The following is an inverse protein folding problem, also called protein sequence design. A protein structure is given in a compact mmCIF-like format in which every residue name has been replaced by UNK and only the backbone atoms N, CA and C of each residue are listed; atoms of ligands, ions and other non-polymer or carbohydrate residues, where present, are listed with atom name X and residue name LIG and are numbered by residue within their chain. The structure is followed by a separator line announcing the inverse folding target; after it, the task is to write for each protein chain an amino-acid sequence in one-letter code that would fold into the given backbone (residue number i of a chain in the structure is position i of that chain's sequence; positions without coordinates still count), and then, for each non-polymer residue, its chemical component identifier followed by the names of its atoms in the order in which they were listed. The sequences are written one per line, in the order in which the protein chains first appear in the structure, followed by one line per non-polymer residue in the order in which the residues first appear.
data_IF_833558725987
#
_entry.id   IF_833558725987
#
_cell.length_a   1.000
_cell.length_b   1.000
_cell.length_c   1.000
_cell.angle_alpha   90.00
_cell.angle_beta   90.00
_cell.angle_gamma   90.00
#
_symmetry.space_group_name_H-M   'P 1'
#
loop_
_entity.id
_entity.type
_entity.pdbx_description
1 polymer ?
#
# COMPACT_ATOMS: atom_id res chain seq x y z
N UNK A 1 -5.81 -0.15 -11.82
CA UNK A 1 -6.28 -1.05 -10.57
C UNK A 1 -7.15 0.16 -9.76
N UNK A 2 -7.90 -0.45 -8.43
CA UNK A 2 -8.40 0.43 -7.67
C UNK A 2 -7.25 0.37 -6.93
N UNK A 3 -6.93 1.34 -6.17
CA UNK A 3 -5.96 1.99 -4.81
C UNK A 3 -6.62 2.75 -3.87
N UNK A 4 -5.86 2.31 -2.52
CA UNK A 4 -5.82 3.53 -1.53
C UNK A 4 -4.71 4.14 -1.36
N UNK A 5 -4.27 5.63 -1.34
CA UNK A 5 -3.21 5.86 -0.76
C UNK A 5 -3.00 7.06 -0.07
N UNK A 6 -1.86 7.87 0.52
CA UNK A 6 -1.55 9.12 0.77
C UNK A 6 -0.63 9.60 0.37
N UNK A 7 -0.37 11.27 0.57
CA UNK A 7 1.15 11.47 0.33
C UNK A 7 1.46 12.30 1.61
N UNK A 8 0.92 12.33 2.59
CA UNK A 8 1.03 12.96 3.48
C UNK A 8 0.55 12.38 5.02
N UNK A 9 0.98 12.69 6.18
CA UNK A 9 0.18 12.11 7.42
C UNK A 9 -0.87 13.13 7.82
N UNK A 10 -1.90 12.16 8.80
CA UNK A 10 -2.52 12.94 9.12
C UNK A 10 -3.70 12.13 9.13
N UNK A 11 -5.32 13.04 9.77
CA UNK A 11 -6.44 12.06 9.97
C UNK A 11 -6.69 11.82 8.55
N UNK A 12 -7.49 10.17 8.52
CA UNK A 12 -7.86 9.55 7.47
C UNK A 12 -8.80 10.10 6.43
N UNK A 13 -9.77 11.03 6.98
CA UNK A 13 -10.76 12.04 6.18
C UNK A 13 -10.04 12.92 5.48
N UNK A 14 -8.97 13.09 5.41
CA UNK A 14 -8.17 14.39 5.56
C UNK A 14 -6.78 14.01 4.02
N UNK A 15 -6.45 12.79 4.47
CA UNK A 15 -5.26 12.88 3.63
C UNK A 15 -5.34 11.02 2.84
N UNK A 16 -6.48 10.48 3.08
CA UNK A 16 -6.41 9.20 1.96
C UNK A 16 -7.01 9.50 0.95
N UNK A 17 -6.84 8.96 -0.08
CA UNK A 17 -7.40 8.77 -1.37
C UNK A 17 -7.90 7.62 -1.89
N UNK A 18 -8.48 7.31 -2.75
CA UNK A 18 -9.04 6.58 -3.21
C UNK A 18 -8.69 6.75 -4.81
N UNK A 19 -8.78 5.88 -5.72
CA UNK A 19 -8.94 6.16 -7.09
C UNK A 19 -7.98 5.52 -8.35
N UNK A 20 -8.02 5.28 -9.10
CA UNK A 20 -7.58 4.44 -10.35
C UNK A 20 -6.03 4.84 -9.94
N UNK A 21 -4.68 3.65 -10.08
CA UNK A 21 -3.49 3.68 -10.33
C UNK A 21 -3.10 2.67 -11.14
N UNK A 22 -1.68 2.85 -12.04
CA UNK A 22 -1.37 1.85 -12.78
C UNK A 22 -1.20 0.70 -12.49
N UNK A 23 -1.49 -0.55 -12.19
CA UNK A 23 -1.34 -1.78 -12.00
C UNK A 23 0.50 -1.94 -12.10
N UNK A 24 1.61 -2.38 -10.83
CA UNK A 24 2.87 -3.16 -10.79
C UNK A 24 2.78 -3.97 -11.33
N UNK A 25 4.49 -4.02 -12.14
CA UNK A 25 4.70 -5.37 -12.99
C UNK A 25 5.85 -5.62 -12.10
N UNK A 26 5.40 -6.99 -11.87
CA UNK A 26 6.58 -7.92 -11.44
C UNK A 26 7.55 -8.30 -11.85
N UNK A 27 8.95 -7.86 -11.59
CA UNK A 27 10.31 -7.55 -12.49
C UNK A 27 11.32 -8.78 -11.98
N UNK A 28 12.52 -8.89 -12.20
CA UNK A 28 13.24 -9.69 -11.63
C UNK A 28 13.31 -10.45 -10.07
N UNK A 29 12.73 -11.34 -9.84
CA UNK A 29 13.03 -12.06 -8.35
C UNK A 29 11.86 -11.08 -7.58
N UNK A 30 10.90 -11.16 -8.21
CA UNK A 30 9.59 -10.47 -8.20
C UNK A 30 8.05 -11.32 -8.36
N UNK A 31 7.15 -11.42 -7.44
CA UNK A 31 5.67 -11.97 -7.99
C UNK A 31 4.49 -10.71 -7.76
N UNK A 32 3.51 -10.68 -8.51
CA UNK A 32 2.48 -9.86 -8.36
C UNK A 32 1.71 -10.42 -7.86
N UNK A 33 0.94 -10.10 -6.73
CA UNK A 33 -0.07 -10.60 -6.06
C UNK A 33 -1.44 -10.07 -6.21
N UNK A 34 -2.60 -10.51 -6.94
CA UNK A 34 -4.21 -10.04 -6.81
C UNK A 34 -4.40 -10.10 -5.73
N UNK A 35 -4.44 -8.83 -4.79
CA UNK A 35 -5.43 -9.06 -3.81
C UNK A 35 -6.62 -8.94 -3.69
N UNK A 36 -6.90 -10.18 -2.35
CA UNK A 36 -8.29 -10.56 -2.31
C UNK A 36 -8.67 -9.91 -1.15
N UNK A 37 -7.67 -9.59 -0.33
CA UNK A 37 -8.08 -9.14 1.43
C UNK A 37 -6.75 -8.50 1.61
N UNK A 38 -7.31 -7.30 2.64
CA UNK A 38 -6.45 -6.22 2.96
C UNK A 38 -6.12 -6.09 4.45
N UNK A 39 -5.84 -6.46 5.27
CA UNK A 39 -5.48 -6.51 6.28
C UNK A 39 -5.50 -4.55 7.17
N UNK A 40 -6.15 -4.22 7.65
CA UNK A 40 -6.07 -3.01 8.57
C UNK A 40 -5.46 -3.30 9.97
N UNK A 41 -4.26 -2.69 10.53
CA UNK A 41 -3.88 -3.04 11.41
C UNK A 41 -3.46 -1.70 12.07
N UNK A 42 -3.31 -1.95 13.60
CA UNK A 42 -2.84 -0.61 14.40
C UNK A 42 -1.38 0.31 13.79
N UNK A 43 -0.47 -0.27 13.85
CA UNK A 43 0.67 0.13 12.91
C UNK A 43 0.39 1.00 11.55
N UNK A 44 -0.66 0.24 10.92
CA UNK A 44 -1.17 1.34 9.85
C UNK A 44 -1.80 2.35 10.02
N UNK A 45 -2.53 2.72 10.52
CA UNK A 45 -3.11 3.69 11.56
C UNK A 45 -1.56 4.76 11.97
N UNK A 46 -1.23 4.47 12.77
CA UNK A 46 0.01 4.97 13.62
C UNK A 46 0.75 5.51 12.21
N UNK A 47 0.98 5.16 11.49
CA UNK A 47 2.50 5.07 10.25
C UNK A 47 1.15 6.43 9.56
N UNK A 48 -0.17 6.00 9.10
CA UNK A 48 -0.89 7.30 8.70
C UNK A 48 -0.40 8.45 9.57
N UNK A 49 -1.51 8.39 10.50
CA UNK A 49 -1.81 9.72 11.36
C UNK A 49 -0.38 10.59 12.07
N UNK A 50 0.94 9.72 11.39
CA UNK A 50 1.90 10.78 11.85
C UNK A 50 2.34 10.49 13.48
N UNK A 51 1.73 9.18 14.30
CA UNK A 51 2.16 8.90 15.58
C UNK A 51 3.37 8.22 15.95
N UNK A 52 3.92 7.41 14.32
CA UNK A 52 4.48 6.78 14.85
C UNK A 52 6.24 7.40 14.34
N UNK A 53 7.44 7.22 14.82
CA UNK A 53 8.84 7.99 14.58
C UNK A 53 8.92 7.09 12.92
N UNK A 54 8.31 5.81 12.06
CA UNK A 54 9.38 5.22 11.52
C UNK A 54 8.16 5.95 10.17
N UNK A 55 9.32 7.22 10.14
CA UNK A 55 8.93 8.27 8.97
C UNK A 55 9.31 7.38 7.91
N UNK A 56 8.13 6.94 6.69
CA UNK A 56 8.20 6.55 5.26
C UNK A 56 8.61 7.82 4.22
N UNK A 57 9.65 8.20 4.12
CA UNK A 57 10.54 9.51 3.31
C UNK A 57 9.76 8.85 1.78
N UNK A 58 9.07 8.53 1.81
CA UNK A 58 8.21 7.81 0.12
C UNK A 58 7.41 9.06 -0.30
N UNK A 59 7.16 9.75 -1.03
CA UNK A 59 6.39 10.44 -1.83
C UNK A 59 4.88 9.99 -1.77
N UNK A 60 4.66 8.75 -1.95
CA UNK A 60 3.38 8.37 -1.63
C UNK A 60 3.40 6.58 -1.25
N UNK A 61 2.18 6.55 -0.42
CA UNK A 61 2.16 5.29 0.39
C UNK A 61 1.38 5.07 0.55
N UNK A 62 1.18 3.51 -0.12
CA UNK A 62 -0.41 2.45 -0.22
C UNK A 62 -0.40 1.87 0.80
N UNK A 63 -1.41 2.19 1.82
CA UNK A 63 -1.00 1.08 3.16
C UNK A 63 -1.59 -0.07 3.23
N UNK A 64 -1.40 -0.73 4.61
CA UNK A 64 -1.75 -1.59 4.42
C UNK A 64 -0.68 -2.83 4.44
N UNK A 65 0.16 -3.42 5.44
CA UNK A 65 1.18 -3.97 5.03
C UNK A 65 0.86 -5.50 5.05
N UNK A 66 -0.68 -5.96 5.22
CA UNK A 66 -0.95 -7.27 5.31
C UNK A 66 -2.01 -7.32 4.24
N UNK A 67 -1.96 -8.42 3.63
CA UNK A 67 -2.95 -8.64 2.72
C UNK A 67 -3.10 -10.25 2.44
N UNK A 68 -3.65 -10.82 1.77
CA UNK A 68 -3.89 -12.13 1.06
C UNK A 68 -4.17 -11.94 -0.72
N UNK A 69 -4.18 -13.30 -1.17
CA UNK A 69 -4.57 -13.63 -2.40
C UNK A 69 -3.74 -14.13 -3.35
N UNK A 70 -3.69 -14.04 -4.86
CA UNK A 70 -3.24 -14.66 -5.86
C UNK A 70 -2.36 -14.63 -6.59
N UNK A 71 -1.30 -15.32 -6.95
CA UNK A 71 -0.17 -14.48 -7.46
C UNK A 71 -0.54 -14.65 -9.21
N UNK A 72 -0.66 -13.29 -9.65
CA UNK A 72 -0.60 -13.41 -11.18
C UNK A 72 0.25 -13.02 -12.06
N UNK A 73 1.54 -13.01 -11.94
CA UNK A 73 2.23 -12.74 -12.26
C UNK A 73 3.74 -12.87 -12.05
N UNK A 74 4.53 -13.68 -12.30
CA UNK A 74 6.08 -13.87 -11.78
C UNK A 74 6.97 -13.19 -12.45
N UNK A 75 7.90 -12.40 -12.08
CA UNK A 75 9.04 -11.44 -12.53
C UNK A 75 10.02 -12.84 -13.46
N UNK A 76 11.03 -12.16 -14.40
CA UNK A 76 11.91 -13.11 -14.89
C UNK A 76 13.26 -12.90 -14.05
N UNK A 77 14.04 -14.10 -14.12
CA UNK A 77 15.18 -13.93 -13.19
C UNK A 77 16.53 -13.82 -14.34
#
# INVERSE_FOLDING_TARGET
MKATWYKKTGPAQEVLKVGEMEAPRATEDEVRIRVRSSGVNPADVKLRSGASNYGYNFPLVIPNSDGAGIVDQVGFN
#
